data_IF_898708073142
#
_entry.id   IF_898708073142
#
_cell.length_a   1.000
_cell.length_b   1.000
_cell.length_c   1.000
_cell.angle_alpha   90.00
_cell.angle_beta   90.00
_cell.angle_gamma   90.00
#
_symmetry.space_group_name_H-M   'P 1'
#
loop_
_entity.id
_entity.type
_entity.pdbx_description
1 polymer ?
#
# COMPACT_ATOMS: atom_id res chain seq x y z
N UNK A 1 0.63 -17.53 -7.59
CA UNK A 1 -0.43 -16.83 -7.39
C UNK A 1 -0.47 -16.07 -8.53
N UNK A 2 -1.82 -16.38 -9.33
CA UNK A 2 -2.35 -14.77 -10.71
C UNK A 2 -2.71 -13.90 -9.57
N UNK A 3 -3.63 -13.56 -8.81
CA UNK A 3 -4.03 -12.66 -8.04
C UNK A 3 -4.47 -12.65 -6.56
N UNK A 4 -4.62 -11.57 -5.66
CA UNK A 4 -4.05 -11.34 -4.37
C UNK A 4 -4.62 -12.87 -3.95
N UNK A 5 -3.93 -13.45 -2.28
CA UNK A 5 -4.15 -14.69 -1.50
C UNK A 5 -4.37 -13.94 -0.09
N UNK A 6 -5.22 -14.46 0.53
CA UNK A 6 -5.73 -14.00 1.92
C UNK A 6 -5.81 -14.67 2.72
N UNK A 7 -4.81 -14.72 4.05
CA UNK A 7 -4.89 -15.67 5.34
C UNK A 7 -4.63 -15.07 6.70
N UNK A 8 -5.32 -15.63 7.48
CA UNK A 8 -5.24 -14.93 8.72
C UNK A 8 -4.86 -16.09 9.74
N UNK A 9 -4.16 -15.63 10.77
CA UNK A 9 -3.87 -16.80 11.66
C UNK A 9 -3.86 -15.98 13.33
N UNK A 10 -4.15 -16.74 14.39
CA UNK A 10 -3.62 -15.98 15.79
C UNK A 10 -2.09 -16.50 16.11
N UNK A 11 -1.70 -15.16 16.43
CA UNK A 11 -0.22 -15.85 16.80
C UNK A 11 -0.21 -15.68 18.55
N UNK A 12 0.77 -16.34 18.97
CA UNK A 12 1.16 -16.78 20.62
C UNK A 12 0.38 -15.67 21.54
N UNK A 13 0.82 -14.48 21.24
CA UNK A 13 0.55 -13.69 22.22
C UNK A 13 -0.94 -13.61 22.37
N UNK A 14 -2.13 -13.91 21.16
CA UNK A 14 -3.51 -14.12 20.85
C UNK A 14 -3.78 -13.22 19.73
N UNK A 15 -2.75 -12.24 19.83
CA UNK A 15 -3.16 -11.16 17.97
C UNK A 15 -3.32 -12.12 17.05
N UNK A 16 -4.42 -11.06 15.96
CA UNK A 16 -4.81 -11.57 14.93
C UNK A 16 -3.94 -11.30 13.91
N UNK A 17 -3.01 -11.95 13.30
CA UNK A 17 -2.45 -11.82 12.04
C UNK A 17 -2.96 -11.84 10.67
N UNK A 18 -4.01 -10.64 9.67
CA UNK A 18 -3.61 -11.04 8.14
C UNK A 18 -2.77 -10.82 7.63
N UNK A 19 -2.33 -11.91 6.66
CA UNK A 19 -1.45 -11.95 5.16
C UNK A 19 -2.53 -11.55 4.37
N UNK A 20 -1.76 -10.82 3.02
CA UNK A 20 -2.07 -10.60 1.85
C UNK A 20 -0.92 -11.47 0.98
N UNK A 21 -1.08 -12.54 0.60
CA UNK A 21 -0.33 -12.93 -0.39
C UNK A 21 -0.27 -12.19 -1.87
N UNK A 22 0.66 -11.83 -2.33
CA UNK A 22 0.99 -11.30 -3.74
C UNK A 22 1.40 -12.30 -4.58
N UNK A 23 1.38 -11.88 -5.62
CA UNK A 23 1.81 -12.48 -7.05
C UNK A 23 2.87 -11.83 -6.60
N UNK A 24 4.59 -12.91 -6.96
CA UNK A 24 5.73 -12.77 -7.09
C UNK A 24 6.03 -12.27 -8.38
N UNK A 25 5.21 -12.88 -9.25
CA UNK A 25 5.35 -12.55 -10.99
C UNK A 25 5.11 -11.47 -11.81
N UNK A 26 6.17 -10.29 -12.16
CA UNK A 26 6.61 -9.17 -13.30
C UNK A 26 5.09 -8.76 -13.56
N UNK A 27 4.38 -9.76 -14.48
CA UNK A 27 3.34 -10.05 -15.27
C UNK A 27 1.78 -9.28 -14.07
N UNK A 28 2.21 -9.82 -13.12
CA UNK A 28 0.82 -9.39 -12.15
C UNK A 28 1.24 -8.15 -10.94
N UNK A 29 2.32 -7.70 -11.53
CA UNK A 29 2.87 -6.84 -10.14
C UNK A 29 1.49 -5.31 -10.22
N UNK A 30 0.64 -5.19 -11.32
CA UNK A 30 -0.32 -4.51 -11.03
C UNK A 30 -1.79 -5.03 -9.52
N UNK A 31 -1.94 -6.38 -9.65
CA UNK A 31 -2.30 -6.96 -8.83
C UNK A 31 -1.40 -6.92 -7.08
N UNK A 32 -0.53 -6.98 -7.16
CA UNK A 32 0.19 -7.02 -5.98
C UNK A 32 0.12 -5.72 -5.48
N UNK A 33 0.56 -4.29 -6.11
CA UNK A 33 0.29 -2.92 -5.95
C UNK A 33 -1.13 -2.51 -5.74
N UNK A 34 -1.93 -3.20 -5.80
CA UNK A 34 -3.46 -3.50 -5.11
C UNK A 34 -3.91 -4.37 -4.09
N UNK A 35 -2.90 -4.92 -3.69
CA UNK A 35 -3.17 -6.02 -2.11
C UNK A 35 -2.32 -4.49 -1.01
N UNK A 36 -1.33 -3.70 -1.34
CA UNK A 36 -0.38 -3.23 -0.70
C UNK A 36 -0.78 -1.84 0.15
N UNK A 37 -1.60 -1.66 -0.08
CA UNK A 37 -2.53 0.16 0.35
C UNK A 37 -2.88 -0.09 1.76
N UNK A 38 -1.90 -0.20 2.86
CA UNK A 38 -2.56 -0.40 4.10
C UNK A 38 -2.20 -1.63 4.74
N UNK A 39 -1.10 -1.99 4.37
CA UNK A 39 -0.13 -2.95 4.88
C UNK A 39 1.08 -2.35 5.86
N UNK A 40 1.32 -2.85 6.70
CA UNK A 40 1.89 -2.19 7.57
C UNK A 40 3.91 -2.67 8.13
N UNK A 41 3.53 -3.85 7.40
CA UNK A 41 4.52 -4.78 7.64
C UNK A 41 4.44 -5.79 6.52
N UNK A 42 6.40 -5.88 6.02
CA UNK A 42 6.12 -7.67 5.42
C UNK A 42 6.44 -8.61 5.62
N UNK A 43 6.31 -9.25 5.48
CA UNK A 43 6.97 -10.96 5.27
C UNK A 43 7.68 -11.15 3.66
N UNK A 44 8.95 -10.89 3.96
CA UNK A 44 9.82 -10.97 2.71
C UNK A 44 10.61 -12.49 2.62
N UNK A 45 9.86 -13.14 1.40
CA UNK A 45 10.25 -14.51 1.04
C UNK A 45 11.00 -14.41 0.40
N UNK A 46 12.21 -15.51 0.36
CA UNK A 46 12.97 -15.51 -0.60
C UNK A 46 13.54 -17.28 -0.39
N UNK A 47 13.01 -18.21 -1.54
CA UNK A 47 13.59 -19.50 -1.78
C UNK A 47 14.90 -19.97 -1.71
N UNK A 48 15.30 -20.80 -0.51
CA UNK A 48 17.10 -21.22 -0.12
C UNK A 48 17.59 -21.51 -1.72
N UNK A 49 16.66 -22.54 -2.55
CA UNK A 49 17.18 -23.20 -3.41
C UNK A 49 17.38 -21.78 -4.83
N UNK A 50 16.70 -20.81 -4.57
CA UNK A 50 16.98 -20.18 -5.51
C UNK A 50 17.91 -18.67 -5.35
N UNK A 51 17.92 -18.25 -4.27
CA UNK A 51 18.17 -17.15 -3.84
C UNK A 51 17.52 -15.95 -4.57
N UNK A 52 18.39 -14.50 -4.52
CA UNK A 52 17.96 -13.55 -4.70
C UNK A 52 17.63 -13.22 -6.08
N UNK A 53 16.48 -12.80 -6.43
CA UNK A 53 16.11 -12.77 -7.82
C UNK A 53 15.76 -11.10 -8.31
N UNK A 54 15.90 -10.88 -9.33
CA UNK A 54 15.15 -9.31 -10.17
C UNK A 54 13.89 -9.35 -9.64
N UNK A 55 13.31 -10.21 -9.53
CA UNK A 55 11.93 -10.15 -8.79
C UNK A 55 11.83 -9.04 -7.72
N UNK A 56 12.33 -9.64 -6.35
CA UNK A 56 12.89 -10.09 -5.33
C UNK A 56 13.34 -8.53 -5.09
N UNK A 57 14.33 -7.36 -6.16
CA UNK A 57 14.90 -6.22 -6.29
C UNK A 57 13.71 -5.58 -6.53
N UNK A 58 12.90 -5.74 -7.33
CA UNK A 58 12.14 -4.94 -7.95
C UNK A 58 10.56 -5.02 -6.69
N UNK A 59 10.41 -5.80 -5.82
CA UNK A 59 9.46 -6.11 -4.53
C UNK A 59 9.90 -5.17 -3.77
N UNK A 60 11.22 -5.24 -3.39
CA UNK A 60 11.99 -4.51 -2.22
C UNK A 60 11.86 -3.03 -1.94
N UNK A 61 12.67 -2.94 -3.52
CA UNK A 61 12.19 -1.18 -3.89
C UNK A 61 10.63 -0.30 -3.95
N UNK A 62 9.91 -1.57 -4.33
CA UNK A 62 8.22 -1.41 -3.96
C UNK A 62 7.83 -0.79 -2.64
N UNK A 63 8.05 -1.90 -1.67
CA UNK A 63 7.74 -1.58 -0.23
C UNK A 63 8.56 -0.83 0.52
N UNK A 64 9.81 -0.29 0.08
CA UNK A 64 10.43 1.29 0.19
C UNK A 64 9.52 2.12 -0.42
N UNK A 65 8.99 2.17 -1.62
CA UNK A 65 8.44 3.60 -2.00
C UNK A 65 6.81 3.59 -1.20
N UNK A 66 6.52 2.74 -0.89
CA UNK A 66 4.88 2.12 -0.13
C UNK A 66 5.37 2.77 1.20
N UNK A 67 6.77 3.23 2.03
CA UNK A 67 7.00 3.08 3.44
C UNK A 67 6.46 2.07 4.73
N UNK A 68 6.91 0.75 3.46
CA UNK A 68 6.84 0.07 4.73
C UNK A 68 8.18 0.20 5.16
N UNK A 69 8.25 0.04 6.86
CA UNK A 69 9.50 0.43 7.98
C UNK A 69 9.71 -1.14 8.26
N UNK A 70 9.06 -2.29 8.58
CA UNK A 70 9.32 -3.31 9.61
C UNK A 70 9.01 -4.60 8.74
N UNK A 71 9.72 -5.72 8.54
CA UNK A 71 9.47 -7.06 8.20
C UNK A 71 10.58 -7.97 8.90
N UNK A 72 9.94 -9.42 8.66
CA UNK A 72 10.72 -10.26 8.46
C UNK A 72 11.36 -11.17 7.04
N UNK A 73 12.39 -11.33 7.11
CA UNK A 73 12.90 -12.02 5.90
C UNK A 73 12.85 -13.39 6.36
N UNK A 74 12.33 -14.28 5.42
CA UNK A 74 11.65 -15.59 5.13
C UNK A 74 12.72 -16.75 3.85
N UNK A 75 13.18 -17.44 4.55
CA UNK A 75 14.18 -18.62 3.60
C UNK A 75 13.50 -19.74 3.76
N UNK A 76 12.39 -19.83 2.54
CA UNK A 76 11.32 -20.82 2.42
C UNK A 76 12.26 -22.23 1.98
N UNK A 77 11.97 -23.39 1.64
CA UNK A 77 12.22 -25.02 1.00
C UNK A 77 13.64 -25.11 1.50
N UNK A 78 13.80 -25.06 3.16
CA UNK A 78 15.06 -25.21 3.65
C UNK A 78 15.48 -26.59 3.66
N UNK A 79 14.25 -27.19 3.70
CA UNK A 79 14.40 -29.05 3.22
C UNK A 79 14.94 -29.39 2.11
N UNK A 80 14.96 -28.60 1.03
CA UNK A 80 15.43 -29.01 0.43
C UNK A 80 16.89 -28.20 -0.17
N UNK A 81 17.77 -27.93 0.42
CA UNK A 81 19.28 -27.70 0.63
C UNK A 81 19.92 -28.05 1.65
N UNK A 82 21.00 -28.43 1.60
CA UNK A 82 22.18 -28.48 2.65
C UNK A 82 23.09 -27.11 3.41
N UNK A 83 23.25 -27.34 4.47
CA UNK A 83 23.95 -26.80 5.57
C UNK A 83 24.22 -25.01 4.57
N UNK A 84 25.36 -25.40 3.72
CA UNK A 84 26.69 -24.27 3.45
C UNK A 84 25.55 -24.05 1.94
N UNK A 85 24.83 -24.59 1.74
CA UNK A 85 23.82 -23.69 0.42
C UNK A 85 22.55 -22.42 1.32
N UNK A 86 22.42 -22.84 2.21
CA UNK A 86 21.21 -22.23 3.23
C UNK A 86 22.35 -21.14 3.95
N UNK A 87 23.47 -21.23 4.41
CA UNK A 87 24.09 -20.14 4.69
C UNK A 87 24.75 -19.41 3.75
N UNK A 88 25.25 -19.73 2.62
CA UNK A 88 24.64 -18.60 1.36
C UNK A 88 23.97 -17.95 1.20
N UNK A 89 22.16 -18.86 0.74
CA UNK A 89 21.58 -17.70 0.59
C UNK A 89 21.18 -17.13 1.76
N UNK A 90 21.56 -17.19 2.57
CA UNK A 90 21.36 -16.02 3.80
C UNK A 90 22.28 -14.52 3.74
N UNK A 91 23.70 -15.49 3.36
CA UNK A 91 24.26 -13.89 3.12
C UNK A 91 24.04 -13.66 1.95
N UNK A 92 23.52 -14.00 0.97
CA UNK A 92 23.01 -13.66 -0.25
C UNK A 92 22.10 -12.28 0.31
N UNK A 93 21.05 -12.85 0.50
CA UNK A 93 19.91 -12.18 1.10
C UNK A 93 20.89 -10.54 2.24
N UNK A 94 21.15 -11.07 3.42
CA UNK A 94 22.25 -10.20 3.76
C UNK A 94 22.43 -9.07 3.05
N UNK A 95 23.33 -9.42 2.13
CA UNK A 95 23.51 -8.48 0.76
C UNK A 95 22.97 -7.50 0.18
N UNK A 96 21.87 -8.21 0.08
CA UNK A 96 20.39 -7.10 -0.87
C UNK A 96 19.86 -6.56 -0.05
N UNK A 97 19.38 -6.96 1.29
CA UNK A 97 18.31 -6.22 2.34
C UNK A 97 19.35 -4.99 2.68
N UNK A 98 21.00 -5.22 2.78
CA UNK A 98 21.56 -3.82 3.12
C UNK A 98 21.52 -2.66 3.05
N UNK A 99 21.45 -1.84 3.62
CA UNK A 99 21.08 -0.19 3.66
C UNK A 99 19.31 -0.01 3.48
N UNK A 100 18.42 -1.07 3.33
CA UNK A 100 17.35 -1.12 2.97
C UNK A 100 16.69 -1.24 4.10
N UNK A 101 15.44 -1.11 4.85
CA UNK A 101 14.11 -1.45 5.56
C UNK A 101 14.10 -2.79 6.96
N UNK A 102 14.91 -3.50 5.77
CA UNK A 102 14.90 -4.99 6.14
C UNK A 102 16.43 -5.50 6.70
N UNK A 103 17.41 -3.88 7.05
CA UNK A 103 19.15 -4.64 6.74
C UNK A 103 19.17 -4.96 8.49
N UNK A 104 18.17 -4.89 9.25
CA UNK A 104 18.28 -5.49 10.39
C UNK A 104 17.03 -6.24 10.85
N UNK A 105 16.23 -6.78 9.88
CA UNK A 105 15.17 -7.80 10.24
C UNK A 105 15.66 -9.22 10.32
N UNK A 106 14.94 -9.95 11.34
CA UNK A 106 15.34 -11.53 11.69
C UNK A 106 15.41 -12.11 10.26
N UNK A 107 16.02 -13.28 10.06
CA UNK A 107 15.81 -14.06 8.72
C UNK A 107 15.86 -15.56 8.97
N UNK A 108 14.61 -16.24 8.64
CA UNK A 108 14.34 -16.92 9.19
C UNK A 108 13.96 -17.80 8.33
N UNK A 109 14.57 -19.20 8.19
CA UNK A 109 14.89 -20.59 7.70
C UNK A 109 13.62 -21.01 7.88
N UNK A 110 12.69 -21.48 7.17
CA UNK A 110 11.46 -22.27 7.35
C UNK A 110 11.59 -23.55 5.85
N UNK A 111 10.66 -24.85 6.79
CA UNK A 111 9.88 -25.52 5.78
C UNK A 111 8.86 -25.84 5.86
N UNK A 112 7.91 -25.33 5.13
CA UNK A 112 6.33 -25.81 5.24
C UNK A 112 6.03 -26.92 5.19
N UNK A 113 6.60 -27.96 4.50
CA UNK A 113 6.83 -29.58 3.82
C UNK A 113 7.42 -30.06 5.41
N UNK A 114 8.11 -29.98 6.28
CA UNK A 114 8.39 -30.56 7.46
C UNK A 114 7.97 -29.83 8.56
N UNK A 115 7.69 -28.62 8.46
CA UNK A 115 7.62 -27.78 9.51
C UNK A 115 9.12 -27.13 10.27
N UNK A 116 9.76 -27.16 9.95
CA UNK A 116 10.96 -26.77 10.49
C UNK A 116 11.42 -25.20 10.49
N UNK A 117 12.03 -24.53 11.70
CA UNK A 117 11.63 -23.34 11.34
C UNK A 117 10.02 -22.55 11.65
N UNK A 118 8.98 -23.20 11.51
CA UNK A 118 8.02 -22.35 11.68
C UNK A 118 7.52 -21.72 13.21
N UNK A 119 8.10 -22.43 13.79
CA UNK A 119 7.97 -21.77 15.17
C UNK A 119 8.87 -20.72 15.82
N UNK A 120 9.78 -20.89 15.41
CA UNK A 120 10.51 -19.61 15.03
C UNK A 120 9.87 -18.78 14.33
N UNK A 121 9.81 -18.45 12.79
CA UNK A 121 9.04 -17.57 12.00
C UNK A 121 7.28 -17.14 13.18
N UNK A 122 6.77 -17.76 14.17
CA UNK A 122 5.43 -17.56 14.35
C UNK A 122 5.93 -16.24 15.75
N UNK A 123 7.33 -16.76 16.28
CA UNK A 123 7.66 -16.06 17.54
C UNK A 123 8.41 -14.66 16.84
N UNK A 124 9.07 -14.21 15.54
CA UNK A 124 9.16 -13.09 14.87
C UNK A 124 8.08 -12.51 14.56
N UNK A 125 7.18 -13.20 14.28
CA UNK A 125 6.18 -12.56 13.55
C UNK A 125 5.21 -12.02 15.27
N UNK A 126 5.45 -12.55 16.12
CA UNK A 126 4.89 -11.87 17.31
C UNK A 126 5.68 -10.62 17.68
N UNK A 127 6.82 -10.85 17.54
CA UNK A 127 7.98 -9.82 17.94
C UNK A 127 7.57 -8.44 17.04
N UNK A 128 6.89 -9.03 15.69
CA UNK A 128 6.62 -8.08 14.72
C UNK A 128 5.73 -7.19 15.09
N UNK A 129 4.76 -7.77 15.46
CA UNK A 129 3.70 -7.13 15.27
C UNK A 129 3.52 -6.24 16.75
N UNK A 130 4.57 -6.74 17.64
CA UNK A 130 4.31 -5.72 18.67
C UNK A 130 5.38 -4.49 18.64
N UNK A 131 6.47 -4.53 17.56
CA UNK A 131 6.97 -3.14 17.35
C UNK A 131 6.13 -2.08 16.06
N UNK A 132 5.56 -2.78 15.67
CA UNK A 132 4.72 -1.94 14.36
C UNK A 132 3.55 -1.05 14.84
N UNK A 133 3.53 -0.11 14.41
CA UNK A 133 2.91 0.86 14.82
C UNK A 133 1.24 0.68 14.67
N UNK A 134 0.50 0.74 15.23
CA UNK A 134 -1.04 0.41 15.24
C UNK A 134 -1.68 1.32 14.25
N UNK A 135 -2.65 1.16 13.35
CA UNK A 135 -3.00 1.80 12.67
C UNK A 135 -3.85 3.19 13.16
N UNK A 136 -3.96 4.48 13.19
CA UNK A 136 -4.55 5.19 14.03
C UNK A 136 -6.28 5.28 13.84
N UNK A 137 -6.96 5.80 14.29
CA UNK A 137 -8.08 5.72 14.60
C UNK A 137 -8.11 7.74 14.73
N UNK A 138 -8.72 8.04 13.38
CA UNK A 138 -8.63 9.52 12.94
C UNK A 138 -10.39 10.20 13.41
N UNK A 139 -11.33 9.03 13.75
CA UNK A 139 -12.59 9.30 13.24
C UNK A 139 -12.79 9.50 11.67
N UNK A 140 -11.73 9.24 10.59
CA UNK A 140 -12.06 9.47 9.26
C UNK A 140 -11.90 8.28 8.55
N UNK A 141 -12.50 6.98 8.45
CA UNK A 141 -12.77 6.02 7.81
C UNK A 141 -12.66 6.12 6.14
N UNK A 142 -11.32 5.49 6.07
CA UNK A 142 -11.24 4.98 4.34
C UNK A 142 -10.65 3.49 4.28
N UNK A 143 -11.53 2.76 3.68
CA UNK A 143 -11.19 1.60 2.68
C UNK A 143 -11.28 1.61 0.97
N UNK A 144 -9.71 0.91 0.69
CA UNK A 144 -9.51 1.11 -0.79
C UNK A 144 -10.32 -0.30 -1.34
N UNK A 145 -11.02 -0.15 -2.17
CA UNK A 145 -11.80 -1.70 -2.17
C UNK A 145 -10.76 -2.62 -3.16
N UNK A 146 -10.13 -3.46 -3.31
CA UNK A 146 -9.56 -4.65 -3.55
C UNK A 146 -10.90 -5.79 -4.42
N UNK A 147 -10.98 -6.18 -3.75
CA UNK A 147 -12.50 -6.85 -4.42
C UNK A 147 -14.00 -6.26 -4.28
N UNK A 148 -14.57 -6.63 -5.66
CA UNK A 148 -16.01 -6.59 -5.45
C UNK A 148 -16.74 -7.79 -6.07
N UNK A 149 -17.82 -7.90 -5.54
CA UNK A 149 -18.47 -9.33 -6.19
C UNK A 149 -20.18 -9.34 -5.31
N UNK A 150 -20.72 -10.16 -6.39
CA UNK A 150 -22.39 -10.29 -5.63
C UNK A 150 -22.35 -11.69 -4.62
N UNK A 151 -22.79 -11.46 -3.07
CA UNK A 151 -22.56 -12.95 -2.60
C UNK A 151 -24.05 -13.30 -2.43
N UNK A 152 -24.16 -14.64 -2.94
CA UNK A 152 -25.54 -15.21 -3.36
C UNK A 152 -26.49 -14.78 -2.45
N UNK A 153 -27.79 -14.42 -1.96
CA UNK A 153 -28.48 -13.66 -1.00
C UNK A 153 -28.13 -12.70 -0.20
N UNK A 154 -27.03 -11.75 -0.28
CA UNK A 154 -26.49 -11.12 0.52
C UNK A 154 -26.20 -9.66 -0.28
N UNK A 155 -26.42 -9.44 -1.66
CA UNK A 155 -26.35 -8.27 -2.21
C UNK A 155 -24.68 -7.72 -2.76
N UNK A 156 -24.37 -6.71 -2.32
CA UNK A 156 -23.10 -6.13 -3.45
C UNK A 156 -22.03 -6.22 -1.79
N UNK A 157 -21.07 -6.91 -1.96
CA UNK A 157 -19.87 -6.93 -1.10
C UNK A 157 -18.17 -6.47 -1.64
N UNK A 158 -17.99 -5.62 -0.73
CA UNK A 158 -16.42 -4.83 -0.94
C UNK A 158 -15.73 -5.59 -0.14
N UNK A 159 -14.52 -5.98 -0.35
CA UNK A 159 -13.44 -5.59 0.83
C UNK A 159 -11.85 -4.80 0.52
N UNK A 160 -11.48 -4.75 2.16
CA UNK A 160 -10.12 -3.86 1.68
C UNK A 160 -9.87 -3.91 3.00
N UNK A 161 -8.62 -3.37 3.07
CA UNK A 161 -8.03 -2.82 4.38
C UNK A 161 -8.66 -1.40 5.14
N UNK A 162 -9.00 -0.93 5.82
CA UNK A 162 -9.68 -0.16 6.89
C UNK A 162 -8.46 0.72 7.12
N UNK A 163 -8.85 1.75 6.93
CA UNK A 163 -7.22 3.01 7.50
C UNK A 163 -7.93 3.91 8.28
N UNK A 164 -7.61 5.10 9.06
CA UNK A 164 -8.03 6.32 9.24
C UNK A 164 -9.26 6.12 10.48
N UNK A 165 -9.67 5.30 10.38
CA UNK A 165 -11.08 5.18 11.55
C UNK A 165 -12.08 4.20 11.38
N UNK A 166 -13.44 3.93 12.03
CA UNK A 166 -14.22 2.96 12.16
C UNK A 166 -15.53 3.10 11.50
N UNK A 167 -15.74 1.64 11.00
CA UNK A 167 -17.30 1.59 10.31
C UNK A 167 -18.02 0.72 11.19
N UNK A 168 -19.29 1.14 11.46
CA UNK A 168 -20.42 0.09 11.99
C UNK A 168 -21.39 -0.33 10.95
N UNK A 169 -22.00 -0.94 11.48
CA UNK A 169 -23.12 -1.58 11.26
C UNK A 169 -24.52 -0.72 10.58
N UNK A 170 -25.23 -0.58 9.58
CA UNK A 170 -26.13 0.31 9.78
C UNK A 170 -25.29 2.01 9.35
N UNK A 171 -24.00 1.79 8.62
CA UNK A 171 -23.79 3.45 9.00
C UNK A 171 -23.61 3.72 7.37
N UNK A 172 -24.27 5.23 6.83
CA UNK A 172 -24.34 5.47 5.42
C UNK A 172 -22.75 5.40 4.95
N UNK A 173 -22.37 5.10 3.68
CA UNK A 173 -21.42 5.89 3.41
C UNK A 173 -21.57 6.02 1.69
N UNK A 174 -20.22 6.08 1.37
CA UNK A 174 -20.16 6.58 0.12
C UNK A 174 -19.02 5.79 -0.50
N UNK A 175 -19.19 5.06 -2.10
CA UNK A 175 -18.40 4.07 -2.86
C UNK A 175 -18.09 4.52 -3.62
N UNK A 176 -17.01 5.46 -3.88
CA UNK A 176 -16.65 5.90 -5.79
C UNK A 176 -17.85 6.82 -5.38
N UNK A 177 -18.44 7.24 -6.59
CA UNK A 177 -19.80 8.13 -6.88
C UNK A 177 -21.04 7.61 -6.20
N UNK A 178 -21.32 6.63 -5.30
CA UNK A 178 -22.28 6.23 -4.96
C UNK A 178 -22.67 5.66 -3.53
N UNK A 179 -23.63 6.41 -2.97
CA UNK A 179 -24.12 6.71 -1.77
C UNK A 179 -24.70 4.96 -1.55
N UNK A 180 -24.62 4.45 -0.26
CA UNK A 180 -24.58 2.85 0.02
C UNK A 180 -24.75 3.16 1.49
N UNK A 181 -25.24 1.91 1.81
CA UNK A 181 -25.49 2.10 3.74
C UNK A 181 -24.92 0.35 3.87
N UNK A 182 -24.20 0.28 5.61
CA UNK A 182 -23.61 -1.28 5.33
C UNK A 182 -24.72 -2.40 6.05
N UNK A 183 -24.81 -3.12 5.73
CA UNK A 183 -25.82 -3.75 5.84
C UNK A 183 -24.89 -4.87 6.88
N UNK A 184 -23.80 -5.44 6.88
CA UNK A 184 -23.10 -6.29 8.03
C UNK A 184 -21.81 -6.10 7.33
N UNK A 185 -20.51 -6.67 8.57
CA UNK A 185 -19.29 -6.68 8.54
C UNK A 185 -18.76 -7.72 9.11
N UNK A 186 -17.66 -8.24 8.24
CA UNK A 186 -17.00 -9.36 8.37
C UNK A 186 -15.29 -9.17 8.47
N UNK A 187 -14.45 -9.72 9.26
CA UNK A 187 -13.48 -10.15 9.04
C UNK A 187 -12.82 -11.38 9.81
N UNK A 188 -11.98 -11.99 8.75
CA UNK A 188 -11.50 -13.31 9.99
C UNK A 188 -12.65 -14.13 9.51
N UNK A 189 -13.71 -14.15 8.68
CA UNK A 189 -14.50 -15.27 8.59
C UNK A 189 -15.75 -15.01 9.81
N UNK A 190 -15.53 -14.06 11.02
CA UNK A 190 -16.55 -13.74 11.73
C UNK A 190 -17.22 -11.99 11.06
N UNK A 191 -18.91 -12.42 11.91
CA UNK A 191 -19.63 -11.35 11.87
C UNK A 191 -18.86 -10.38 12.70
N UNK A 192 -19.31 -8.74 13.00
CA UNK A 192 -18.85 -8.05 13.88
C UNK A 192 -19.70 -6.71 13.26
N UNK A 193 -19.89 -5.89 14.61
CA UNK A 193 -21.13 -5.19 14.51
C UNK A 193 -20.00 -3.55 14.35
N UNK A 194 -18.53 -3.92 14.73
CA UNK A 194 -18.31 -2.68 14.52
C UNK A 194 -16.74 -3.07 13.78
N UNK A 195 -15.70 -2.35 13.09
CA UNK A 195 -14.54 -2.50 13.22
C UNK A 195 -13.53 -1.06 12.87
N UNK A 196 -12.24 -1.33 13.07
CA UNK A 196 -11.21 -0.45 13.58
C UNK A 196 -10.75 -0.29 12.68
N UNK A 197 -9.31 0.43 12.32
CA UNK A 197 -8.29 0.97 11.56
C UNK A 197 -7.49 -0.18 11.19
N UNK A 198 -6.48 -0.52 10.37
CA UNK A 198 -5.75 -1.61 10.25
C UNK A 198 -6.43 -2.99 10.51
N UNK A 199 -7.65 -2.84 9.81
CA UNK A 199 -7.98 -4.65 9.84
C UNK A 199 -8.11 -4.90 8.29
N UNK A 200 -8.55 -5.95 7.59
CA UNK A 200 -9.22 -6.59 6.63
C UNK A 200 -10.33 -6.79 6.86
N UNK A 201 -11.34 -6.40 5.96
CA UNK A 201 -13.05 -6.01 6.25
C UNK A 201 -13.86 -6.61 4.89
N UNK A 202 -14.80 -7.56 5.27
CA UNK A 202 -15.81 -7.21 3.77
C UNK A 202 -16.64 -6.62 5.00
N UNK A 203 -17.13 -5.47 3.51
CA UNK A 203 -18.19 -4.78 4.17
C UNK A 203 -19.59 -5.09 3.25
N UNK A 204 -20.93 -5.51 3.38
CA UNK A 204 -21.99 -5.74 2.70
C UNK A 204 -22.41 -4.67 2.73
N UNK A 205 -22.76 -3.74 1.31
CA UNK A 205 -23.48 -2.86 1.01
C UNK A 205 -25.08 -3.05 0.77
N UNK A 206 -25.78 -2.24 0.98
CA UNK A 206 -27.18 -1.69 0.56
C UNK A 206 -27.39 -0.50 -0.05
N UNK A 207 -28.27 -0.62 -1.07
CA UNK A 207 -28.53 0.66 -1.86
C UNK A 207 -26.99 0.79 -3.32
N UNK A 208 -26.43 0.31 -3.54
CA UNK A 208 -25.95 -0.18 -5.17
C UNK A 208 -25.20 -1.27 -5.36
N UNK A 209 -25.50 -1.46 -6.81
CA UNK A 209 -25.11 -2.93 -7.35
C UNK A 209 -23.19 -3.00 -7.63
N UNK A 210 -22.73 -4.01 -7.55
CA UNK A 210 -21.86 -4.61 -7.57
C UNK A 210 -21.26 -4.46 -8.50
N UNK A 211 -21.98 -4.43 -9.69
CA UNK A 211 -21.42 -4.05 -11.48
C UNK A 211 -21.07 -2.11 -11.22
N UNK A 212 -21.31 -1.61 -11.05
CA UNK A 212 -21.28 0.57 -10.56
C UNK A 212 -20.09 0.49 -9.56
N UNK A 213 -19.10 -0.81 -9.27
CA UNK A 213 -18.52 -0.15 -8.22
C UNK A 213 -17.49 -1.46 -8.84
N UNK A 214 -15.78 -0.97 -8.56
CA UNK A 214 -14.64 -1.46 -8.86
C UNK A 214 -13.90 -1.18 -8.29
N UNK A 215 -12.45 -2.08 -8.68
CA UNK A 215 -10.99 -2.23 -7.55
C UNK A 215 -10.65 -1.01 -7.77
N UNK A 216 -10.46 0.17 -6.31
CA UNK A 216 -9.57 1.00 -6.48
C UNK A 216 -10.44 1.92 -6.34
N UNK A 217 -11.76 1.76 -6.16
CA UNK A 217 -13.06 2.55 -5.73
C UNK A 217 -12.92 3.11 -3.87
N UNK A 218 -13.02 3.87 -3.12
CA UNK A 218 -13.02 4.38 -1.77
C UNK A 218 -14.13 4.34 -0.99
N UNK A 219 -14.10 3.50 -0.21
CA UNK A 219 -15.18 3.43 1.02
C UNK A 219 -15.03 4.48 1.54
N UNK A 220 -15.79 5.43 1.90
CA UNK A 220 -15.70 6.33 2.70
C UNK A 220 -16.62 7.09 3.84
N UNK A 221 -16.76 7.60 5.03
CA UNK A 221 -18.00 8.23 5.67
C UNK A 221 -18.24 9.56 4.45
N UNK A 222 -19.43 9.96 4.15
CA UNK A 222 -20.51 11.38 3.84
C UNK A 222 -19.81 12.07 4.33
N UNK A 223 -19.34 13.46 3.25
CA UNK A 223 -18.95 14.68 3.98
C UNK A 223 -17.68 14.65 4.87
N UNK A 224 -16.92 14.25 4.88
CA UNK A 224 -15.82 13.83 5.75
C UNK A 224 -14.22 13.83 5.05
N UNK A 225 -14.47 13.83 3.77
CA UNK A 225 -13.16 14.06 2.56
C UNK A 225 -13.30 15.01 1.60
N UNK A 226 -12.51 15.36 1.61
CA UNK A 226 -11.61 16.09 0.21
C UNK A 226 -11.86 15.24 -0.90
N UNK A 227 -12.17 15.39 -2.10
CA UNK A 227 -12.00 14.78 -3.02
C UNK A 227 -11.52 15.78 -4.43
N UNK A 228 -10.38 14.97 -4.83
CA UNK A 228 -8.74 15.65 -5.50
C UNK A 228 -8.73 15.08 -6.69
N UNK A 229 -8.58 15.46 -7.89
CA UNK A 229 -7.95 15.43 -9.49
C UNK A 229 -6.83 15.82 -9.26
N UNK A 230 -5.79 16.47 -8.43
CA UNK A 230 -4.61 16.80 -8.52
C UNK A 230 -3.97 16.95 -7.18
N UNK A 231 -2.88 16.46 -6.96
CA UNK A 231 -1.80 16.73 -5.87
C UNK A 231 -0.44 17.17 -6.15
N UNK A 232 0.24 17.69 -5.23
CA UNK A 232 1.54 17.68 -5.15
C UNK A 232 2.28 16.58 -4.31
N UNK A 233 3.50 16.06 -4.62
CA UNK A 233 4.09 14.75 -3.54
C UNK A 233 5.44 14.83 -4.00
N UNK A 234 6.08 14.54 -3.56
CA UNK A 234 7.34 14.09 -3.35
C UNK A 234 7.52 12.79 -3.83
N UNK A 235 8.69 12.52 -4.10
CA UNK A 235 8.85 11.43 -5.29
C UNK A 235 10.58 11.15 -5.26
N UNK A 236 11.07 9.65 -5.18
CA UNK A 236 11.91 9.20 -5.40
C UNK A 236 12.32 8.09 -6.51
N UNK A 237 12.90 8.59 -7.67
CA UNK A 237 13.39 8.44 -8.49
C UNK A 237 14.49 7.30 -8.79
N UNK A 238 13.80 5.78 -8.95
CA UNK A 238 14.46 4.53 -8.78
C UNK A 238 15.82 4.41 -9.25
N UNK A 239 17.44 4.44 -8.50
CA UNK A 239 18.78 4.36 -9.01
C UNK A 239 18.69 3.69 -10.48
N UNK A 240 17.94 2.57 -10.49
CA UNK A 240 18.05 1.40 -11.50
C UNK A 240 17.69 1.99 -12.43
N UNK A 241 16.90 3.18 -13.20
CA UNK A 241 16.09 3.69 -14.26
C UNK A 241 17.72 4.31 -15.29
N UNK A 242 17.55 4.12 -16.71
CA UNK A 242 18.60 4.31 -17.44
C UNK A 242 18.27 5.81 -18.24
N UNK A 243 17.35 6.53 -17.28
CA UNK A 243 16.43 7.70 -18.51
C UNK A 243 16.22 8.33 -17.43
N UNK A 244 15.80 9.83 -17.25
CA UNK A 244 15.09 11.34 -16.29
C UNK A 244 13.58 10.91 -16.13
N UNK A 245 13.58 11.45 -15.43
CA UNK A 245 11.92 11.49 -14.82
C UNK A 245 11.79 12.96 -15.51
N UNK A 246 10.90 12.42 -16.23
CA UNK A 246 10.19 14.14 -17.00
C UNK A 246 8.81 14.44 -17.07
N UNK A 247 8.12 15.44 -17.57
CA UNK A 247 6.66 15.35 -18.00
C UNK A 247 6.68 14.63 -19.02
N UNK A 248 7.12 13.68 -19.98
CA UNK A 248 7.06 13.33 -21.28
C UNK A 248 7.12 11.54 -20.80
N UNK A 249 6.18 11.27 -20.97
CA UNK A 249 5.88 9.61 -20.83
C UNK A 249 4.28 9.25 -20.80
N UNK A 250 3.74 8.10 -20.42
CA UNK A 250 2.35 7.80 -20.17
C UNK A 250 2.37 6.88 -18.75
N UNK A 251 2.38 7.85 -17.97
CA UNK A 251 2.42 7.50 -16.45
C UNK A 251 1.13 6.88 -15.79
N UNK A 252 1.52 5.74 -14.84
CA UNK A 252 0.11 5.54 -14.07
C UNK A 252 0.69 5.41 -12.89
N UNK A 253 -0.03 5.82 -12.11
CA UNK A 253 0.12 5.97 -10.14
C UNK A 253 -1.15 5.05 -9.92
N UNK A 254 -0.37 4.05 -8.85
CA UNK A 254 -1.00 3.05 -8.01
C UNK A 254 -1.17 3.64 -6.38
N UNK A 255 -2.33 4.27 -6.59
CA UNK A 255 -2.87 4.65 -4.95
C UNK A 255 -3.80 4.12 -4.61
N UNK A 256 -3.40 3.54 -2.82
CA UNK A 256 -4.77 2.60 -1.99
C UNK A 256 -4.58 1.29 -3.39
N UNK A 257 -5.69 0.65 -3.60
CA UNK A 257 -5.65 -0.28 -4.66
C UNK A 257 -6.44 -0.45 -5.95
N UNK A 258 -5.79 1.20 -6.18
CA UNK A 258 -6.20 2.03 -7.86
C UNK A 258 -4.92 2.03 -8.66
N UNK A 259 -5.32 1.76 -9.89
CA UNK A 259 -4.64 2.15 -10.92
C UNK A 259 -4.72 3.17 -11.77
N UNK A 260 -4.53 4.20 -11.63
CA UNK A 260 -4.41 5.62 -12.25
C UNK A 260 -3.87 6.03 -13.42
N UNK A 261 -4.25 6.43 -14.76
CA UNK A 261 -3.36 6.64 -15.75
C UNK A 261 -3.23 8.76 -15.35
N UNK A 262 -2.25 8.63 -15.18
CA UNK A 262 -1.72 10.26 -15.01
C UNK A 262 -1.10 10.95 -15.58
N UNK A 263 -1.47 12.64 -15.35
CA UNK A 263 -0.46 13.37 -16.28
C UNK A 263 0.58 13.79 -15.13
N UNK A 264 2.17 13.64 -15.33
CA UNK A 264 3.12 14.03 -14.39
C UNK A 264 3.89 15.52 -14.73
N UNK A 265 4.07 16.50 -13.84
CA UNK A 265 4.92 17.41 -13.76
C UNK A 265 5.80 17.57 -12.47
N UNK A 266 7.10 17.45 -12.98
CA UNK A 266 8.10 18.15 -12.61
C UNK A 266 7.96 19.38 -11.59
N UNK A 267 8.31 19.21 -10.04
CA UNK A 267 8.15 20.95 -9.76
C UNK A 267 9.62 21.46 -9.52
N UNK A 268 10.06 22.74 -9.50
CA UNK A 268 11.29 22.98 -9.60
C UNK A 268 12.45 22.74 -10.48
N UNK A 269 12.28 22.22 -11.27
CA UNK A 269 13.39 21.42 -12.24
C UNK A 269 12.54 20.84 -13.43
N UNK A 270 13.21 20.76 -15.14
CA UNK A 270 12.39 20.19 -15.54
C UNK A 270 12.61 18.72 -15.51
N UNK A 271 13.52 17.83 -15.16
CA UNK A 271 13.81 16.77 -14.90
C UNK A 271 14.47 16.17 -13.71
N UNK A 272 14.31 14.62 -12.75
CA UNK A 272 14.87 14.32 -11.95
C UNK A 272 15.69 13.21 -12.74
N UNK A 273 16.42 12.85 -12.65
CA UNK A 273 17.87 11.98 -12.41
C UNK A 273 17.21 10.74 -11.83
N UNK A 274 17.86 9.59 -12.05
CA UNK A 274 18.07 7.97 -11.61
C UNK A 274 18.20 8.59 -9.91
N UNK A 275 17.80 7.77 -9.06
CA UNK A 275 18.38 7.71 -7.87
C UNK A 275 18.55 9.04 -7.05
N UNK A 276 17.64 10.03 -7.36
CA UNK A 276 17.35 11.78 -6.87
C UNK A 276 16.03 11.67 -6.42
N UNK A 277 15.96 12.71 -5.28
CA UNK A 277 14.74 12.72 -4.62
C UNK A 277 14.08 14.21 -5.19
N UNK A 278 12.51 14.55 -5.40
CA UNK A 278 12.65 15.66 -6.01
C UNK A 278 10.91 16.02 -5.90
N UNK A 279 10.20 16.75 -6.05
CA UNK A 279 8.56 17.12 -5.98
C UNK A 279 8.03 16.99 -7.53
N UNK A 280 6.64 16.67 -7.76
CA UNK A 280 6.05 16.69 -8.84
C UNK A 280 4.34 16.79 -8.41
N UNK A 281 4.03 17.05 -9.49
CA UNK A 281 2.33 17.44 -9.17
C UNK A 281 1.53 16.23 -10.25
N UNK A 282 0.73 15.35 -10.25
CA UNK A 282 0.27 14.50 -10.35
C UNK A 282 -1.19 14.98 -10.68
N UNK A 283 -1.95 14.63 -11.75
CA UNK A 283 -3.00 15.15 -12.16
C UNK A 283 -3.84 13.77 -12.38
N UNK A 284 -4.95 13.50 -11.79
CA UNK A 284 -5.51 12.05 -12.04
C UNK A 284 -7.43 12.74 -13.12
N UNK A 285 -7.54 11.35 -13.77
CA UNK A 285 -8.66 11.49 -14.49
C UNK A 285 -9.62 11.36 -13.27
N UNK A 286 -10.10 11.09 -12.47
CA UNK A 286 -10.89 11.43 -11.39
C UNK A 286 -10.37 11.40 -10.22
N UNK A 287 -11.28 12.47 -9.59
CA UNK A 287 -11.02 13.19 -7.95
C UNK A 287 -11.00 11.26 -7.10
N UNK A 288 -10.16 11.91 -6.00
CA UNK A 288 -9.87 10.47 -5.18
C UNK A 288 -9.82 11.23 -3.22
N UNK A 289 -10.36 10.54 -2.74
CA UNK A 289 -10.20 10.53 -1.43
C UNK A 289 -8.89 10.13 -0.73
N UNK A 290 -7.79 11.42 -0.73
CA UNK A 290 -6.46 11.68 -0.73
C UNK A 290 -6.66 12.33 0.30
N UNK A 291 -5.70 11.74 1.53
CA UNK A 291 -4.55 13.14 2.65
C UNK A 291 -3.22 12.88 2.10
N UNK A 292 -2.70 14.21 2.85
CA UNK A 292 -0.95 13.93 2.90
C UNK A 292 -0.80 12.80 3.70
N UNK A 293 0.46 12.07 3.28
CA UNK A 293 0.94 11.22 3.78
C UNK A 293 0.37 9.86 3.29
N UNK A 294 -0.46 10.06 1.78
CA UNK A 294 -1.00 8.80 1.13
C UNK A 294 0.39 8.65 0.05
N UNK A 295 0.68 7.56 0.09
CA UNK A 295 1.69 6.66 -0.41
C UNK A 295 1.42 6.31 -2.02
N UNK A 296 2.17 6.23 -2.74
CA UNK A 296 1.91 6.15 -4.37
C UNK A 296 3.17 5.24 -5.45
N UNK A 297 2.96 4.49 -5.57
CA UNK A 297 4.07 3.79 -7.05
C UNK A 297 3.70 4.33 -8.39
N UNK A 298 5.10 4.91 -8.99
CA UNK A 298 4.47 5.60 -10.37
C UNK A 298 5.33 4.35 -11.61
N UNK A 299 4.38 4.21 -12.73
CA UNK A 299 5.24 2.94 -13.37
C UNK A 299 4.84 4.11 -15.17
N UNK A 300 5.50 3.60 -15.34
CA UNK A 300 5.91 4.52 -17.21
C UNK A 300 5.43 3.25 -17.80
N UNK A 301 3.59 2.73 -18.59
CA UNK A 301 3.71 1.98 -19.26
C UNK A 301 3.91 1.60 -20.35
N UNK A 302 4.91 2.58 -20.90
CA UNK A 302 5.22 2.67 -22.56
C UNK A 302 6.89 1.95 -22.54
N UNK A 303 7.15 1.53 -20.95
CA UNK A 303 8.98 0.49 -20.90
C UNK A 303 8.39 -0.34 -19.79
N UNK A 304 7.13 -0.74 -19.19
CA UNK A 304 6.48 -1.34 -18.30
C UNK A 304 7.30 -1.56 -17.16
N UNK A 305 8.08 -0.63 -16.53
CA UNK A 305 8.73 -0.36 -14.72
C UNK A 305 8.64 0.50 -13.95
N UNK A 306 8.78 0.42 -13.19
CA UNK A 306 8.73 1.14 -12.03
C UNK A 306 9.80 2.23 -12.11
N UNK A 307 8.96 3.77 -12.39
CA UNK A 307 9.79 4.59 -12.21
C UNK A 307 10.01 5.22 -10.55
N UNK A 308 9.25 4.89 -9.92
CA UNK A 308 9.71 5.45 -8.53
C UNK A 308 8.66 5.55 -7.87
N UNK A 309 8.30 6.49 -6.63
CA UNK A 309 7.21 6.70 -5.78
C UNK A 309 7.21 7.50 -4.74
N UNK A 310 6.83 7.51 -4.11
CA UNK A 310 6.28 8.82 -2.98
C UNK A 310 5.58 9.38 -2.35
N UNK A 311 4.78 10.30 -1.81
CA UNK A 311 3.66 10.94 -0.57
C UNK A 311 3.37 11.93 -0.87
N UNK A 312 2.05 12.16 -1.12
CA UNK A 312 0.92 12.97 -1.07
C UNK A 312 1.13 14.29 -0.29
N UNK A 313 1.81 15.33 -0.71
CA UNK A 313 2.20 16.74 0.14
C UNK A 313 1.19 17.83 0.24
N UNK A 314 0.47 18.06 -0.87
CA UNK A 314 -0.73 18.71 -1.24
C UNK A 314 -1.62 18.43 -1.65
N UNK A 315 -3.34 18.19 -1.45
CA UNK A 315 -4.02 17.72 -1.82
C UNK A 315 -4.92 18.61 -2.76
N UNK A 316 -4.51 19.99 -2.38
CA UNK A 316 -4.98 21.64 -2.79
C UNK A 316 -4.51 22.50 -3.17
N UNK A 317 -3.09 21.96 -4.16
CA UNK A 317 -2.12 22.93 -4.44
C UNK A 317 -2.88 24.47 -5.10
N UNK A 318 -2.55 25.35 -4.68
CA UNK A 318 -3.22 26.82 -5.03
C UNK A 318 -2.09 27.56 -6.14
N UNK A 319 -0.70 27.29 -5.61
CA UNK A 319 0.71 28.24 -6.62
C UNK A 319 0.50 26.86 -7.83
N UNK A 320 0.76 27.71 -9.29
CA UNK A 320 1.39 27.41 -10.15
C UNK A 320 2.77 26.37 -9.94
N UNK A 321 2.75 25.33 -10.71
CA UNK A 321 3.58 24.22 -10.25
C UNK A 321 5.54 25.00 -10.86
N UNK A 322 5.34 26.11 -11.50
CA UNK A 322 6.68 27.09 -11.75
C UNK A 322 7.16 27.29 -10.41
N UNK A 323 5.86 27.60 -9.06
CA UNK A 323 6.08 28.37 -8.09
C UNK A 323 6.18 27.70 -6.80
N UNK A 324 5.69 26.45 -7.26
CA UNK A 324 5.09 25.30 -5.67
C UNK A 324 6.18 24.56 -5.65
N UNK A 325 6.54 24.92 -4.25
CA UNK A 325 7.53 23.77 -3.32
C UNK A 325 6.78 23.24 -2.51
N UNK A 326 6.36 22.24 -2.91
CA UNK A 326 5.36 21.56 -1.58
C UNK A 326 6.59 20.69 -0.81
N UNK A 327 5.91 20.92 0.74
CA UNK A 327 6.54 20.50 1.65
C UNK A 327 5.13 19.93 2.89
N UNK A 328 4.94 18.84 4.20
CA UNK A 328 4.22 19.09 4.96
C UNK A 328 4.33 20.12 6.22
N UNK A 329 4.74 21.37 5.72
CA UNK A 329 5.05 22.32 7.10
C UNK A 329 3.29 23.40 7.17
N UNK A 330 3.09 23.36 8.44
CA UNK A 330 1.97 24.39 8.41
C UNK A 330 2.18 25.62 7.27
N UNK A 331 3.47 26.11 8.38
CA UNK A 331 3.76 27.44 7.77
C UNK A 331 4.01 27.48 6.09
N UNK A 332 4.33 27.00 5.32
CA UNK A 332 4.14 26.54 3.88
C UNK A 332 2.50 26.60 3.32
N UNK A 333 1.35 26.03 4.06
CA UNK A 333 -0.07 26.06 4.21
C UNK A 333 -0.55 27.58 4.38
N UNK A 334 -0.05 27.57 4.96
CA UNK A 334 -0.23 29.15 6.04
C UNK A 334 0.16 30.14 5.00
N UNK A 335 1.23 29.85 4.57
CA UNK A 335 1.88 31.33 3.62
C UNK A 335 1.17 31.47 2.12
N UNK A 336 1.17 30.07 1.70
CA UNK A 336 0.68 29.81 0.59
C UNK A 336 -0.83 30.17 0.19
N UNK A 337 -1.45 30.04 1.60
CA UNK A 337 -2.98 29.59 1.22
C UNK A 337 -3.59 31.08 2.44
N UNK A 338 -2.95 31.60 2.73
CA UNK A 338 -3.14 32.55 3.61
C UNK A 338 -4.10 31.95 4.99
N UNK A 339 -5.36 32.69 5.26
CA UNK A 339 -5.92 31.86 6.45
C UNK A 339 -6.46 30.36 6.46
N UNK A 340 -6.20 29.25 7.18
CA UNK A 340 -6.50 27.98 6.89
C UNK A 340 -7.50 27.56 8.54
N UNK A 341 -7.94 26.62 8.23
CA UNK A 341 -9.07 25.86 9.51
C UNK A 341 -8.27 24.83 9.82
N UNK A 342 -8.08 24.66 11.28
CA UNK A 342 -7.57 23.53 11.73
C UNK A 342 -7.63 22.56 10.84
N UNK A 343 -8.98 22.01 10.37
CA UNK A 343 -9.53 20.87 9.56
C UNK A 343 -8.41 21.31 8.18
N UNK A 344 -8.11 22.12 7.64
CA UNK A 344 -7.67 21.87 6.35
C UNK A 344 -5.55 21.22 7.17
N UNK A 345 -5.44 21.46 7.77
CA UNK A 345 -3.90 21.40 8.51
C UNK A 345 -3.61 20.15 9.32
N UNK A 346 -4.77 19.36 9.11
CA UNK A 346 -4.98 17.81 10.37
C UNK A 346 -5.45 17.03 9.28
#
# INVERSE_FOLDING_TARGET
>A
TIDLGFAHTTLPSGEELSFIDVPGHVKFLRNMLAGVGGVTASVFVVAATEGWKPQSEEHLRILELLGIESGVVVLTKSDLVDADLLELAHMDVAEHVNGTFLADAPVVAVSATTGAGLDELRRELDALVARTTRASDRGRPRLWVDRVFAAKGSGTVVTGTLTGGRLTTDQNVVVGDHRARIRSLQTAGRAVDEIGPGTRVAVNLTGVDHHDLARGDALVAPDQWHLTDRFDASVHVLAALDHDLTRRGAFVAYIGSGEHAVRLRVLGTETLAPGTDGAVRLFLPTALPLMPGDRFVLRESGRDETVGGGEVLDIEPVLRASRAAPDRTIERVVRERGWVTVADVE
#
